data_IF_926518678910
#
_entry.id   IF_926518678910
#
_cell.length_a   1.000
_cell.length_b   1.000
_cell.length_c   1.000
_cell.angle_alpha   90.00
_cell.angle_beta   90.00
_cell.angle_gamma   90.00
#
_symmetry.space_group_name_H-M   'P 1'
#
loop_
_entity.id
_entity.type
_entity.pdbx_description
1 polymer ?
#
# COMPACT_ATOMS: atom_id res chain seq x y z
N UNK A 1 21.62 44.06 -27.46
CA UNK A 1 20.53 43.72 -27.44
C UNK A 1 20.02 42.93 -26.52
N UNK A 2 19.66 43.78 -25.84
CA UNK A 2 18.87 42.95 -24.44
C UNK A 2 17.79 43.02 -24.39
N UNK A 3 17.01 41.93 -25.40
CA UNK A 3 15.82 41.21 -24.84
C UNK A 3 15.09 40.54 -25.95
N UNK A 4 15.61 39.13 -25.08
CA UNK A 4 15.19 37.85 -25.20
C UNK A 4 14.88 36.83 -23.93
N UNK A 5 14.63 37.65 -22.76
CA UNK A 5 14.40 36.59 -21.57
C UNK A 5 12.76 36.99 -21.44
N UNK A 6 11.94 35.94 -21.94
CA UNK A 6 10.55 35.86 -21.58
C UNK A 6 10.22 36.15 -20.87
N UNK A 7 9.42 37.57 -20.58
CA UNK A 7 8.70 37.57 -19.20
C UNK A 7 8.14 36.54 -18.69
N UNK A 8 8.13 35.96 -17.59
CA UNK A 8 7.74 35.19 -16.82
C UNK A 8 6.25 35.40 -16.17
N UNK A 9 5.05 34.53 -16.92
CA UNK A 9 3.55 34.89 -17.00
C UNK A 9 2.81 35.01 -15.77
N UNK A 10 2.16 36.40 -15.63
CA UNK A 10 1.79 36.49 -14.32
C UNK A 10 0.92 35.36 -13.84
N UNK A 11 0.25 34.68 -14.58
CA UNK A 11 -0.02 33.27 -14.22
C UNK A 11 0.56 32.05 -13.17
N UNK A 12 1.41 31.99 -13.09
CA UNK A 12 2.69 31.44 -12.55
C UNK A 12 2.76 30.74 -11.11
N UNK A 13 1.64 31.98 -10.31
CA UNK A 13 1.00 31.73 -9.17
C UNK A 13 0.14 30.36 -8.87
N UNK A 14 -1.03 30.79 -10.05
CA UNK A 14 -2.36 29.94 -10.44
C UNK A 14 -1.45 29.03 -10.64
N UNK A 15 -0.58 28.57 -11.45
CA UNK A 15 0.21 27.29 -11.90
C UNK A 15 0.50 26.85 -10.27
N UNK A 16 1.49 27.09 -9.70
CA UNK A 16 1.96 26.47 -8.47
C UNK A 16 0.72 26.51 -7.68
N UNK A 17 -0.14 27.13 -7.42
CA UNK A 17 -1.43 26.73 -6.30
C UNK A 17 -2.06 25.78 -7.01
N UNK A 18 -2.46 25.65 -8.17
CA UNK A 18 -3.55 24.36 -9.30
C UNK A 18 -2.22 22.73 -8.92
N UNK A 19 -1.27 23.02 -8.95
CA UNK A 19 0.39 22.35 -8.60
C UNK A 19 -0.24 21.54 -7.00
N UNK A 20 -0.46 22.56 -6.27
CA UNK A 20 -0.35 22.41 -4.72
C UNK A 20 -1.45 21.63 -4.75
N UNK A 21 -2.67 21.93 -5.12
CA UNK A 21 -3.89 21.84 -4.63
C UNK A 21 -4.27 20.20 -5.25
N UNK A 22 -3.63 19.90 -6.64
CA UNK A 22 -2.93 18.24 -6.74
C UNK A 22 -2.75 17.82 -6.38
N UNK A 23 -1.55 18.01 -5.60
CA UNK A 23 -0.46 17.45 -5.10
C UNK A 23 -1.25 17.06 -3.59
N UNK A 24 -1.97 17.88 -3.02
CA UNK A 24 -2.18 17.52 -1.37
C UNK A 24 -3.68 17.00 -1.74
N UNK A 25 -4.05 17.12 -3.10
CA UNK A 25 -5.36 15.65 -3.32
C UNK A 25 -4.74 14.54 -3.48
N UNK A 26 -3.87 14.37 -4.15
CA UNK A 26 -3.62 12.91 -3.95
C UNK A 26 -2.69 12.26 -2.97
N UNK A 27 -1.90 13.19 -2.05
CA UNK A 27 -1.40 12.64 -0.89
C UNK A 27 -2.21 12.27 0.23
N UNK A 28 -3.59 13.14 0.37
CA UNK A 28 -4.72 12.83 1.17
C UNK A 28 -5.24 11.45 1.82
N UNK A 29 -5.47 10.52 0.75
CA UNK A 29 -5.61 9.14 0.92
C UNK A 29 -4.10 8.26 1.35
N UNK A 30 -3.25 9.05 1.27
CA UNK A 30 -1.97 7.75 1.74
C UNK A 30 -2.04 8.53 3.30
N UNK A 31 -2.19 9.91 3.36
CA UNK A 31 -2.08 10.22 5.21
C UNK A 31 -3.32 9.20 5.75
N UNK A 32 -4.59 9.68 5.42
CA UNK A 32 -5.71 9.09 5.48
C UNK A 32 -5.17 7.35 5.88
N UNK A 33 -4.53 6.70 5.27
CA UNK A 33 -4.27 5.63 4.78
C UNK A 33 -3.45 5.01 5.96
N UNK A 34 -1.84 5.75 5.96
CA UNK A 34 -1.18 6.06 7.02
C UNK A 34 -1.56 5.81 8.80
N UNK A 35 -2.50 6.87 8.89
CA UNK A 35 -3.41 7.46 10.03
C UNK A 35 -4.32 6.12 10.30
N UNK A 36 -5.11 5.91 9.30
CA UNK A 36 -5.64 4.52 9.43
C UNK A 36 -4.97 3.31 10.08
N UNK A 37 -4.03 2.89 9.53
CA UNK A 37 -2.86 2.01 10.08
C UNK A 37 -2.62 1.46 11.12
N UNK A 38 -2.52 3.15 12.13
CA UNK A 38 -2.07 2.84 13.96
C UNK A 38 -3.24 2.74 14.38
N UNK A 39 -4.70 2.97 14.20
CA UNK A 39 -6.13 2.80 14.55
C UNK A 39 -6.39 1.27 15.27
N UNK A 40 -6.98 1.49 16.33
CA UNK A 40 -7.66 -0.27 16.45
C UNK A 40 -9.04 -0.29 15.45
N UNK A 41 -9.31 -1.06 15.58
CA UNK A 41 -10.83 -1.52 15.26
C UNK A 41 -11.77 -0.96 15.72
N UNK A 42 -12.10 -0.32 16.40
CA UNK A 42 -12.54 0.30 17.28
C UNK A 42 -13.24 1.51 17.08
N UNK A 43 -11.88 2.30 16.85
CA UNK A 43 -11.47 3.45 16.32
C UNK A 43 -12.14 3.77 14.79
N UNK A 44 -11.69 2.35 13.90
CA UNK A 44 -11.29 2.75 12.31
C UNK A 44 -12.92 2.74 12.19
N UNK A 45 -13.92 1.60 12.36
CA UNK A 45 -15.30 1.79 12.47
C UNK A 45 -16.41 2.76 13.05
N UNK A 46 -16.06 3.90 13.70
CA UNK A 46 -16.49 4.58 14.57
C UNK A 46 -16.49 6.13 13.79
N UNK A 47 -15.50 6.23 13.31
CA UNK A 47 -15.11 7.68 12.87
C UNK A 47 -14.32 7.50 11.74
N UNK A 48 -13.99 8.55 11.02
CA UNK A 48 -13.08 8.44 9.77
C UNK A 48 -11.34 9.13 10.41
N UNK A 49 -10.72 8.71 9.45
CA UNK A 49 -9.32 8.89 10.20
C UNK A 49 -8.61 10.54 10.21
N UNK A 50 -9.69 12.04 9.93
CA UNK A 50 -9.42 12.61 10.07
C UNK A 50 -10.42 13.26 11.36
N UNK A 51 -10.52 12.05 12.18
CA UNK A 51 -10.67 12.82 13.59
C UNK A 51 -10.23 11.47 14.45
N UNK A 52 -8.90 10.88 14.12
CA UNK A 52 -8.24 10.04 14.77
C UNK A 52 -7.59 10.38 15.66
N UNK A 53 -7.49 11.83 15.78
CA UNK A 53 -6.69 12.92 16.80
C UNK A 53 -7.67 13.46 18.32
N UNK A 54 -8.87 13.16 17.97
CA UNK A 54 -9.92 13.36 18.94
C UNK A 54 -10.40 12.43 19.60
N UNK A 55 -11.71 12.40 20.58
CA UNK A 55 -12.05 11.41 21.19
C UNK A 55 -13.32 11.17 20.31
N UNK A 56 -13.22 9.73 20.26
CA UNK A 56 -14.35 8.54 19.80
C UNK A 56 -15.83 8.41 20.45
N UNK A 57 -16.83 9.25 20.33
CA UNK A 57 -18.13 8.73 20.83
C UNK A 57 -18.50 7.14 20.36
N UNK A 58 -18.66 6.11 21.35
CA UNK A 58 -19.22 5.07 20.95
C UNK A 58 -20.54 4.94 21.19
N UNK A 59 -21.20 4.02 20.83
CA UNK A 59 -23.11 3.16 21.53
C UNK A 59 -22.44 2.32 21.80
N UNK A 60 -22.18 2.00 22.50
CA UNK A 60 -22.05 0.34 22.86
C UNK A 60 -23.10 -0.11 24.01
N UNK A 61 -23.58 -1.75 23.23
CA UNK A 61 -24.63 -2.06 24.12
C UNK A 61 -24.27 -3.40 24.38
N UNK A 62 -24.41 -3.45 26.09
CA UNK A 62 -23.64 -4.10 27.53
C UNK A 62 -24.98 -5.12 27.75
N UNK A 63 -24.52 -6.33 28.09
CA UNK A 63 -25.24 -7.63 28.41
C UNK A 63 -25.21 -7.55 30.34
N UNK A 64 -25.53 -6.84 30.80
CA UNK A 64 -25.36 -7.30 32.56
C UNK A 64 -24.95 -8.64 32.33
N UNK A 65 -23.99 -8.74 33.47
CA UNK A 65 -23.51 -10.35 34.21
C UNK A 65 -25.20 -11.09 34.36
N UNK A 66 -24.76 -12.37 34.16
CA UNK A 66 -26.08 -13.62 34.41
C UNK A 66 -26.14 -13.35 35.76
N UNK A 67 -27.22 -14.20 36.49
CA UNK A 67 -27.81 -14.03 37.57
C UNK A 67 -27.04 -15.16 38.54
N UNK A 68 -26.19 -16.18 37.60
CA UNK A 68 -24.70 -16.18 38.72
C UNK A 68 -23.89 -15.99 39.42
N UNK A 69 -23.64 -14.77 39.11
CA UNK A 69 -23.08 -13.84 39.03
C UNK A 69 -23.09 -12.58 40.38
N UNK A 70 -24.67 -12.74 40.85
CA UNK A 70 -25.24 -11.87 41.83
C UNK A 70 -25.04 -12.26 43.27
N UNK A 71 -25.01 -11.27 44.11
CA UNK A 71 -24.81 -11.35 45.81
C UNK A 71 -25.70 -10.62 46.41
N UNK A 72 -25.97 -11.18 47.30
CA UNK A 72 -27.03 -10.39 48.35
C UNK A 72 -25.97 -9.81 49.60
N UNK A 73 -26.86 -7.93 49.25
CA UNK A 73 -25.81 -7.12 49.40
C UNK A 73 -27.33 -6.32 50.61
N UNK A 74 -26.95 -6.65 51.92
CA UNK A 74 -28.41 -6.26 52.98
C UNK A 74 -29.76 -6.95 52.04
N UNK A 75 -30.05 -6.06 52.13
CA UNK A 75 -31.85 -6.52 51.83
C UNK A 75 -32.33 -6.87 50.14
N UNK A 76 -31.55 -6.69 49.45
CA UNK A 76 -31.31 -6.48 47.55
C UNK A 76 -30.05 -7.62 47.45
N UNK A 77 -30.67 -7.82 46.30
CA UNK A 77 -29.64 -8.82 44.98
C UNK A 77 -29.03 -7.81 44.41
N UNK A 78 -27.56 -8.07 44.32
CA UNK A 78 -27.18 -7.50 43.81
C UNK A 78 -26.07 -7.39 42.19
N UNK A 79 -26.19 -7.23 41.21
CA UNK A 79 -24.76 -7.57 40.07
C UNK A 79 -24.51 -6.49 39.64
N UNK A 80 -22.60 -6.30 40.11
CA UNK A 80 -22.13 -5.40 39.62
C UNK A 80 -21.27 -5.94 38.28
N UNK A 81 -20.82 -5.10 37.58
CA UNK A 81 -19.49 -5.24 36.45
C UNK A 81 -18.94 -4.31 35.71
N UNK A 82 -18.52 -4.04 34.61
CA UNK A 82 -18.15 -2.77 33.69
C UNK A 82 -18.31 -2.98 32.48
N UNK A 83 -18.98 -2.55 32.17
CA UNK A 83 -19.58 -2.43 30.93
C UNK A 83 -18.39 -1.86 29.64
N UNK A 84 -16.97 -1.31 29.90
CA UNK A 84 -16.47 -1.60 28.98
C UNK A 84 -15.09 -2.85 29.00
N UNK A 85 -15.59 -3.94 30.09
CA UNK A 85 -14.69 -5.08 30.34
C UNK A 85 -13.29 -5.19 30.12
N UNK A 86 -13.15 -4.03 30.22
CA UNK A 86 -10.97 -3.76 30.72
C UNK A 86 -11.10 -2.94 29.72
N UNK A 87 -11.67 -2.46 28.66
CA UNK A 87 -11.07 -1.34 27.93
C UNK A 87 -11.16 -0.12 28.99
N UNK A 88 -10.51 1.28 28.06
CA UNK A 88 -10.91 2.37 28.93
C UNK A 88 -11.77 3.36 27.98
N UNK A 89 -13.00 3.86 29.10
CA UNK A 89 -13.48 4.87 28.00
C UNK A 89 -14.51 6.10 29.50
N UNK A 90 -15.42 6.93 29.27
CA UNK A 90 -15.99 7.74 30.00
C UNK A 90 -17.39 7.12 29.55
N UNK A 91 -17.91 7.14 30.59
CA UNK A 91 -19.45 7.14 29.77
C UNK A 91 -20.07 8.70 30.18
N UNK A 92 -20.69 8.80 29.06
CA UNK A 92 -21.29 10.41 28.96
C UNK A 92 -22.59 10.37 29.28
N UNK A 93 -23.19 9.36 28.81
CA UNK A 93 -24.76 8.69 28.74
C UNK A 93 -25.65 7.14 28.73
N UNK A 94 -26.34 6.88 29.57
CA UNK A 94 -26.75 5.60 29.64
C UNK A 94 -28.40 5.00 29.14
N UNK A 95 -28.68 4.45 29.11
CA UNK A 95 -30.26 3.77 28.68
C UNK A 95 -30.71 2.29 28.75
N UNK A 96 -31.70 2.07 28.90
CA UNK A 96 -32.37 0.16 29.30
C UNK A 96 -32.76 -0.04 28.41
N UNK A 97 -33.40 0.83 26.88
CA UNK A 97 -33.25 0.28 25.67
C UNK A 97 -33.12 0.83 24.73
N UNK A 98 -33.40 0.64 23.57
CA UNK A 98 -32.48 1.04 22.00
C UNK A 98 -33.28 2.42 21.83
N UNK A 99 -34.81 2.65 21.75
CA UNK A 99 -35.57 3.65 22.02
C UNK A 99 -34.56 5.33 22.54
N UNK A 100 -34.36 4.80 23.47
CA UNK A 100 -33.31 5.77 24.60
C UNK A 100 -32.50 5.48 24.96
N UNK A 101 -31.12 5.33 24.01
CA UNK A 101 -30.08 4.79 24.99
C UNK A 101 -28.97 5.94 25.46
N UNK A 102 -30.03 6.83 25.77
CA UNK A 102 -29.16 8.24 26.05
C UNK A 102 -30.13 9.19 27.47
N UNK A 103 -30.90 8.34 27.97
CA UNK A 103 -32.06 8.70 28.94
C UNK A 103 -31.33 9.25 30.39
N UNK A 104 -30.43 9.04 30.42
CA UNK A 104 -29.53 8.92 31.73
C UNK A 104 -28.57 9.37 31.73
N UNK A 105 -28.02 9.81 32.88
CA UNK A 105 -26.68 10.52 32.39
C UNK A 105 -26.12 9.63 33.99
N UNK A 106 -24.50 9.83 34.02
CA UNK A 106 -23.77 8.72 34.61
C UNK A 106 -23.74 9.09 36.34
N UNK A 107 -24.24 7.99 36.95
CA UNK A 107 -24.67 7.82 38.61
C UNK A 107 -26.37 8.07 38.66
N UNK A 108 -26.97 8.76 37.51
CA UNK A 108 -28.56 8.14 37.74
C UNK A 108 -28.82 6.78 38.23
N UNK A 109 -30.00 7.13 38.65
CA UNK A 109 -30.78 5.46 38.91
C UNK A 109 -31.82 5.50 37.33
N UNK A 110 -31.76 4.38 37.23
CA UNK A 110 -32.85 3.77 35.93
C UNK A 110 -33.86 3.13 36.75
N UNK A 111 -35.14 3.28 36.96
CA UNK A 111 -35.92 2.19 37.01
C UNK A 111 -36.27 1.03 35.77
N UNK A 112 -36.13 0.05 36.12
CA UNK A 112 -36.77 -1.26 35.22
C UNK A 112 -38.08 -1.83 36.24
N UNK A 113 -38.61 -3.33 35.13
CA UNK A 113 -39.46 -3.97 35.86
C UNK A 113 -38.93 -4.43 37.10
N UNK A 114 -40.32 -5.02 37.32
CA UNK A 114 -40.29 -5.55 38.83
C UNK A 114 -38.83 -5.38 39.77
N UNK A 115 -39.09 -3.79 40.06
CA UNK A 115 -38.40 -3.24 41.49
C UNK A 115 -36.99 -3.38 40.58
N UNK A 116 -36.59 -3.49 39.91
CA UNK A 116 -35.07 -3.60 39.40
C UNK A 116 -34.34 -2.23 39.13
N UNK A 117 -33.34 -1.63 40.01
CA UNK A 117 -32.93 -0.37 39.10
C UNK A 117 -31.31 -0.52 39.02
N UNK A 118 -31.17 0.47 37.90
CA UNK A 118 -29.59 0.02 37.35
C UNK A 118 -28.90 1.31 37.77
N UNK A 119 -27.77 1.55 37.97
CA UNK A 119 -27.00 2.76 37.92
C UNK A 119 -25.64 2.50 37.46
N UNK A 120 -25.91 3.74 36.08
CA UNK A 120 -23.79 3.05 35.93
C UNK A 120 -23.08 4.43 35.52
N UNK A 121 -21.76 3.97 36.22
CA UNK A 121 -21.24 5.56 36.30
C UNK A 121 -20.09 5.65 35.83
N UNK A 122 -19.30 7.08 35.08
CA UNK A 122 -18.90 7.68 34.58
C UNK A 122 -17.51 6.47 34.20
N UNK A 123 -17.24 5.82 35.08
CA UNK A 123 -15.81 5.27 35.73
C UNK A 123 -16.21 3.85 34.17
N UNK A 124 -17.88 3.26 33.95
CA UNK A 124 -18.10 2.18 32.98
C UNK A 124 -18.69 1.10 34.41
N UNK A 125 -18.31 1.79 35.63
CA UNK A 125 -18.95 0.46 36.51
C UNK A 125 -19.84 0.55 36.33
N UNK A 126 -20.95 -0.63 36.13
CA UNK A 126 -22.77 -0.76 36.70
C UNK A 126 -22.98 -1.44 37.53
N UNK A 127 -23.85 -1.21 38.35
CA UNK A 127 -24.79 -1.90 39.52
C UNK A 127 -26.02 -2.25 39.08
N UNK A 128 -26.60 -3.09 39.03
CA UNK A 128 -27.99 -3.91 39.09
C UNK A 128 -28.63 -4.18 40.58
N UNK A 129 -29.41 -3.60 40.99
CA UNK A 129 -30.17 -3.57 42.28
C UNK A 129 -31.52 -4.67 41.85
N UNK A 130 -32.12 -5.16 42.72
CA UNK A 130 -32.93 -5.92 42.60
C UNK A 130 -33.84 -6.41 44.37
N UNK A 131 -34.95 -6.47 44.55
CA UNK A 131 -35.51 -6.57 46.00
C UNK A 131 -35.81 -8.07 45.90
N UNK A 132 -35.48 -8.90 45.35
CA UNK A 132 -35.67 -10.59 44.59
C UNK A 132 -34.94 -10.93 43.67
N UNK A 133 -34.74 -12.32 43.84
CA UNK A 133 -32.84 -12.73 42.96
C UNK A 133 -33.35 -12.71 41.53
N UNK A 134 -32.68 -12.05 41.10
CA UNK A 134 -32.26 -12.23 38.97
C UNK A 134 -32.71 -13.67 39.19
N UNK A 135 -33.83 -14.13 38.12
CA UNK A 135 -34.03 -14.93 37.20
C UNK A 135 -33.96 -14.77 35.69
N UNK A 136 -33.48 -15.46 35.02
CA UNK A 136 -33.50 -15.07 33.43
C UNK A 136 -32.79 -14.54 32.76
N UNK A 137 -32.90 -13.87 31.93
CA UNK A 137 -31.89 -13.15 30.92
C UNK A 137 -31.87 -11.54 31.51
N UNK A 138 -30.33 -11.72 31.87
CA UNK A 138 -29.74 -10.19 32.44
C UNK A 138 -30.29 -8.68 31.29
N UNK A 139 -30.67 -7.94 31.60
CA UNK A 139 -30.74 -6.36 30.92
C UNK A 139 -29.85 -6.01 29.94
N UNK A 140 -30.13 -5.74 28.91
CA UNK A 140 -29.43 -4.56 28.33
C UNK A 140 -29.05 -3.42 28.59
N UNK A 141 -27.89 -2.83 28.49
CA UNK A 141 -27.38 -1.79 28.68
C UNK A 141 -26.86 -1.17 28.07
N UNK A 142 -27.84 -0.16 27.29
CA UNK A 142 -27.22 1.10 26.27
C UNK A 142 -26.34 2.26 27.35
N UNK A 143 -25.02 2.22 26.41
CA UNK A 143 -23.91 3.27 26.84
C UNK A 143 -23.51 3.87 25.92
N UNK A 144 -23.90 5.09 25.72
CA UNK A 144 -23.21 6.51 25.38
C UNK A 144 -21.56 6.73 25.91
N UNK A 145 -20.94 6.48 25.35
CA UNK A 145 -19.26 6.63 25.56
C UNK A 145 -18.33 7.67 24.64
N UNK A 146 -17.18 8.22 25.49
CA UNK A 146 -16.32 8.53 25.09
C UNK A 146 -15.01 7.94 25.21
N UNK A 147 -14.28 7.80 24.15
CA UNK A 147 -12.96 7.22 24.47
C UNK A 147 -11.61 7.89 23.87
N UNK A 148 -10.85 8.27 24.07
CA UNK A 148 -9.71 8.77 23.45
C UNK A 148 -8.94 8.06 22.71
N UNK A 149 -8.04 9.39 21.99
CA UNK A 149 -7.44 8.30 21.07
C UNK A 149 -6.33 7.70 21.25
N UNK A 150 -6.44 6.28 20.25
CA UNK A 150 -5.59 5.16 21.01
C UNK A 150 -4.75 4.57 19.05
N UNK A 151 -3.70 5.00 19.43
CA UNK A 151 -2.73 4.16 18.69
C UNK A 151 -2.41 3.16 18.93
N UNK A 152 -1.82 1.96 17.83
CA UNK A 152 -1.59 1.08 18.14
C UNK A 152 -0.43 0.22 16.86
N UNK A 153 0.57 -0.28 17.97
CA UNK A 153 1.76 -1.20 16.46
C UNK A 153 1.02 -2.62 16.52
N UNK A 154 -0.26 -3.02 16.91
CA UNK A 154 -0.25 -4.26 17.23
C UNK A 154 -0.78 -4.89 15.58
N UNK A 155 -1.43 -4.04 15.09
CA UNK A 155 -1.59 -4.35 13.79
C UNK A 155 -0.77 -4.80 12.52
N UNK A 156 0.81 -3.73 12.51
CA UNK A 156 1.82 -3.94 12.45
C UNK A 156 1.99 -5.23 12.51
N UNK A 157 2.67 -5.48 13.83
CA UNK A 157 2.72 -6.82 14.52
C UNK A 157 2.27 -8.37 13.74
N UNK A 158 0.51 -8.35 14.05
CA UNK A 158 0.10 -9.31 13.54
C UNK A 158 -0.48 -9.84 11.72
N UNK A 159 0.13 -8.19 11.14
CA UNK A 159 0.08 -8.12 9.62
C UNK A 159 1.28 -9.04 9.33
N UNK A 160 2.44 -8.41 9.91
CA UNK A 160 3.59 -9.26 9.56
C UNK A 160 3.90 -10.60 10.27
N UNK A 161 3.70 -10.85 11.31
CA UNK A 161 3.68 -12.48 11.60
C UNK A 161 2.33 -13.66 11.50
N UNK A 162 1.49 -12.68 11.68
CA UNK A 162 0.21 -13.41 11.19
C UNK A 162 -0.34 -14.19 10.09
N UNK A 163 -0.37 -12.90 9.08
CA UNK A 163 -1.65 -12.75 8.05
C UNK A 163 -0.96 -12.69 6.71
N UNK A 164 0.60 -13.61 7.02
CA UNK A 164 1.11 -13.79 5.65
C UNK A 164 1.93 -12.70 4.94
N UNK A 165 1.76 -11.18 5.94
CA UNK A 165 2.36 -10.04 4.90
C UNK A 165 4.09 -10.57 4.97
N UNK A 166 4.76 -11.03 5.95
CA UNK A 166 6.28 -11.30 5.55
C UNK A 166 6.92 -12.21 4.64
N UNK A 167 6.06 -13.05 4.58
CA UNK A 167 6.22 -14.15 3.38
C UNK A 167 5.82 -13.25 1.74
N UNK A 168 4.62 -13.09 1.60
CA UNK A 168 4.81 -12.04 0.37
C UNK A 168 5.67 -10.62 -0.25
N UNK A 169 5.97 -10.33 1.26
CA UNK A 169 7.34 -9.40 1.03
C UNK A 169 8.21 -10.24 0.40
N UNK A 170 8.76 -11.04 1.15
CA UNK A 170 9.49 -11.71 0.72
C UNK A 170 9.87 -12.21 -0.87
N UNK A 171 8.12 -12.98 -1.00
CA UNK A 171 8.08 -13.44 -2.46
C UNK A 171 7.63 -12.16 -3.77
N UNK A 172 7.48 -11.02 -3.41
CA UNK A 172 7.51 -9.80 -4.33
C UNK A 172 8.78 -9.33 -4.11
N UNK A 173 9.65 -9.23 -3.13
CA UNK A 173 10.71 -8.76 -3.60
C UNK A 173 11.69 -9.78 -4.84
N UNK A 174 11.64 -10.98 -4.26
CA UNK A 174 12.14 -12.28 -5.24
C UNK A 174 11.53 -12.39 -6.55
N UNK A 175 10.28 -11.16 -6.52
CA UNK A 175 9.60 -11.35 -8.14
C UNK A 175 10.95 -10.09 -8.63
N UNK A 176 10.37 -8.58 -7.69
CA UNK A 176 10.67 -7.82 -8.34
C UNK A 176 12.21 -7.24 -8.77
N UNK A 177 13.33 -7.58 -7.93
CA UNK A 177 14.43 -7.68 -8.40
C UNK A 177 15.23 -7.81 -9.44
N UNK A 178 14.82 -9.50 -9.47
CA UNK A 178 15.31 -10.06 -10.74
C UNK A 178 14.92 -9.41 -12.18
N UNK A 179 13.22 -9.35 -11.86
CA UNK A 179 12.59 -8.73 -12.65
C UNK A 179 13.09 -7.55 -13.30
N UNK A 180 13.75 -6.81 -11.88
CA UNK A 180 13.98 -4.97 -12.79
C UNK A 180 15.50 -5.62 -13.45
N UNK A 181 16.55 -5.96 -12.78
CA UNK A 181 17.56 -6.41 -13.19
C UNK A 181 18.33 -7.16 -14.48
N UNK A 182 17.21 -7.77 -14.88
CA UNK A 182 17.43 -9.07 -15.83
C UNK A 182 17.21 -7.77 -17.12
N UNK A 183 16.11 -7.68 -17.78
CA UNK A 183 15.92 -6.58 -18.69
C UNK A 183 16.79 -5.59 -18.92
N UNK A 184 17.21 -4.86 -17.62
CA UNK A 184 18.71 -3.71 -17.67
C UNK A 184 19.62 -4.15 -18.62
N UNK A 185 20.12 -5.56 -17.93
CA UNK A 185 21.43 -5.86 -18.42
C UNK A 185 20.79 -6.53 -20.07
N UNK A 186 20.38 -7.16 -19.90
CA UNK A 186 20.08 -6.97 -21.49
C UNK A 186 20.07 -5.75 -22.84
N UNK A 187 19.07 -5.06 -22.30
CA UNK A 187 19.11 -4.07 -23.15
C UNK A 187 19.68 -3.01 -22.96
N UNK A 188 21.00 -2.47 -22.03
CA UNK A 188 21.78 -1.97 -21.76
C UNK A 188 22.79 -2.65 -23.04
N UNK A 189 23.56 -3.62 -23.38
CA UNK A 189 23.63 -4.29 -24.65
C UNK A 189 22.78 -4.27 -26.22
N UNK A 190 22.01 -4.04 -25.44
CA UNK A 190 21.17 -4.00 -27.18
C UNK A 190 21.19 -2.95 -28.00
N UNK A 191 20.59 -1.43 -26.66
CA UNK A 191 20.70 -0.18 -26.78
C UNK A 191 21.89 -0.05 -27.21
N UNK A 192 23.16 -0.22 -26.68
CA UNK A 192 24.20 0.04 -27.27
C UNK A 192 25.11 0.09 -28.72
N UNK A 193 24.44 -1.41 -28.73
CA UNK A 193 24.95 -2.30 -30.25
C UNK A 193 23.68 -1.35 -31.58
N UNK A 194 22.82 -1.47 -30.88
CA UNK A 194 21.64 -0.78 -31.82
C UNK A 194 21.67 1.16 -31.97
N UNK A 195 22.37 1.80 -31.11
CA UNK A 195 23.02 3.03 -31.08
C UNK A 195 24.27 3.30 -32.10
N UNK A 196 25.11 2.29 -31.60
CA UNK A 196 26.75 2.78 -32.14
C UNK A 196 27.21 1.83 -32.76
N UNK A 197 26.61 0.61 -32.91
CA UNK A 197 27.56 -0.33 -33.99
C UNK A 197 26.93 -0.52 -35.38
N UNK A 198 27.45 -0.85 -35.89
CA UNK A 198 27.16 -1.17 -37.99
C UNK A 198 27.31 -2.39 -38.10
N UNK A 199 25.84 -2.65 -38.73
CA UNK A 199 25.41 -4.36 -39.14
C UNK A 199 24.56 -4.21 -40.08
N UNK A 200 24.29 -5.41 -40.65
CA UNK A 200 23.11 -5.40 -41.86
C UNK A 200 21.87 -6.05 -40.99
N UNK A 201 20.60 -5.01 -41.49
CA UNK A 201 19.52 -5.39 -40.67
C UNK A 201 19.00 -4.73 -39.13
N UNK A 202 19.95 -3.46 -38.69
CA UNK A 202 19.92 -3.11 -37.64
C UNK A 202 18.61 -2.39 -37.84
N UNK A 203 18.05 -1.33 -38.60
CA UNK A 203 17.12 -0.47 -38.98
C UNK A 203 15.86 -1.18 -38.83
N UNK A 204 15.50 -2.88 -39.31
CA UNK A 204 14.25 -3.71 -38.67
C UNK A 204 14.40 -4.08 -37.57
N UNK A 205 15.64 -4.33 -36.60
CA UNK A 205 15.54 -4.40 -35.29
C UNK A 205 14.78 -3.49 -34.45
N UNK A 206 15.18 -2.10 -35.08
CA UNK A 206 14.90 -1.05 -34.37
C UNK A 206 13.52 -0.93 -34.44
N UNK A 207 13.00 -1.28 -35.81
CA UNK A 207 11.57 -1.37 -36.17
C UNK A 207 10.51 -2.29 -35.47
N UNK A 208 11.19 -3.57 -35.24
CA UNK A 208 10.43 -4.60 -34.47
C UNK A 208 10.63 -4.41 -33.24
N UNK A 209 11.56 -3.81 -32.97
CA UNK A 209 11.76 -3.04 -30.94
C UNK A 209 10.81 -2.29 -30.86
N UNK A 210 10.61 -1.65 -31.82
CA UNK A 210 9.42 0.07 -31.70
C UNK A 210 7.84 -1.23 -31.86
N UNK A 211 7.46 -1.72 -32.77
CA UNK A 211 6.50 -2.65 -32.80
C UNK A 211 5.91 -3.33 -32.02
N UNK A 212 7.10 -4.24 -31.00
CA UNK A 212 6.60 -5.11 -29.57
C UNK A 212 6.24 -3.88 -28.88
N UNK A 213 6.41 -2.44 -28.91
CA UNK A 213 5.95 -1.74 -28.09
C UNK A 213 4.33 -1.44 -28.17
N UNK A 214 3.77 -1.63 -29.28
CA UNK A 214 2.54 -1.49 -29.84
C UNK A 214 1.92 -2.89 -28.87
N UNK A 215 2.30 -3.93 -28.59
CA UNK A 215 1.69 -5.23 -28.62
C UNK A 215 0.97 -5.20 -27.05
N UNK A 216 -0.78 -5.39 -26.74
CA UNK A 216 -0.84 -5.19 -25.69
C UNK A 216 -0.72 -6.21 -24.60
N UNK A 217 -0.14 -6.37 -23.86
CA UNK A 217 0.23 -7.73 -22.67
C UNK A 217 -0.63 -8.52 -22.24
N UNK A 218 -2.14 -8.56 -22.33
CA UNK A 218 -2.70 -8.90 -21.91
C UNK A 218 -3.21 -10.22 -23.27
N UNK A 219 -2.93 -10.08 -24.12
CA UNK A 219 -2.85 -10.95 -25.37
C UNK A 219 -2.10 -11.96 -25.46
N UNK A 220 -0.78 -11.35 -24.91
CA UNK A 220 0.28 -11.99 -24.85
C UNK A 220 0.08 -13.26 -23.59
N UNK A 221 -0.01 -13.10 -22.51
CA UNK A 221 -0.58 -13.84 -21.05
C UNK A 221 -0.65 -14.81 -21.62
N UNK A 222 -1.57 -15.50 -21.60
CA UNK A 222 -2.31 -16.61 -21.83
C UNK A 222 -1.42 -17.44 -22.99
N UNK A 223 -1.05 -17.17 -24.20
CA UNK A 223 0.09 -18.08 -24.94
C UNK A 223 1.56 -18.00 -24.20
N UNK A 224 1.97 -17.00 -23.79
CA UNK A 224 3.30 -17.20 -23.17
C UNK A 224 3.42 -18.05 -21.82
N UNK A 225 1.93 -18.11 -21.06
CA UNK A 225 2.16 -19.27 -19.82
C UNK A 225 2.55 -20.81 -21.00
N UNK A 226 1.63 -20.97 -21.59
CA UNK A 226 1.17 -22.16 -21.98
C UNK A 226 2.69 -22.55 -22.78
N UNK A 227 3.11 -21.73 -23.04
CA UNK A 227 4.76 -22.02 -23.25
C UNK A 227 5.64 -22.36 -22.33
N UNK A 228 5.68 -21.36 -21.22
CA UNK A 228 6.45 -21.66 -20.03
C UNK A 228 6.21 -23.05 -18.88
N UNK A 229 4.69 -23.29 -19.14
CA UNK A 229 4.67 -24.76 -19.28
C UNK A 229 4.80 -25.77 -20.02
N UNK A 230 4.47 -25.80 -21.26
CA UNK A 230 5.80 -26.30 -21.86
C UNK A 230 7.37 -26.53 -21.63
N UNK A 231 7.37 -25.78 -21.11
CA UNK A 231 9.37 -25.48 -21.08
C UNK A 231 9.55 -26.26 -19.54
N UNK A 232 8.48 -26.71 -18.62
CA UNK A 232 8.54 -26.89 -17.14
C UNK A 232 8.85 -25.58 -16.23
N UNK A 233 8.49 -24.04 -17.01
CA UNK A 233 8.70 -23.24 -16.13
C UNK A 233 8.11 -22.45 -15.69
N UNK A 234 6.71 -23.03 -16.28
CA UNK A 234 5.77 -21.91 -15.66
C UNK A 234 5.16 -22.61 -13.89
N UNK A 235 4.64 -21.38 -13.35
CA UNK A 235 4.00 -21.08 -12.13
C UNK A 235 5.23 -21.50 -10.90
N UNK A 236 6.24 -20.89 -11.64
CA UNK A 236 7.99 -20.90 -10.80
C UNK A 236 8.18 -19.59 -11.03
N UNK A 237 9.00 -19.38 -9.99
CA UNK A 237 9.87 -17.76 -10.26
C UNK A 237 10.83 -17.68 -11.33
N UNK A 238 11.03 -18.67 -11.69
CA UNK A 238 12.06 -18.11 -13.62
C UNK A 238 11.11 -17.63 -14.41
N UNK A 239 9.99 -18.34 -14.36
CA UNK A 239 8.67 -17.80 -15.36
C UNK A 239 8.25 -16.62 -15.39
N UNK A 240 8.24 -16.17 -14.36
CA UNK A 240 7.51 -14.48 -13.86
C UNK A 240 8.67 -13.52 -14.22
N UNK A 241 10.04 -14.03 -13.54
CA UNK A 241 10.96 -13.56 -14.31
C UNK A 241 11.58 -13.01 -15.66
N UNK A 242 11.14 -14.25 -16.26
CA UNK A 242 11.45 -13.81 -17.80
C UNK A 242 10.15 -13.43 -18.38
N UNK A 243 8.83 -13.36 -17.79
CA UNK A 243 7.28 -12.99 -18.33
C UNK A 243 7.66 -11.08 -18.41
N UNK A 244 7.93 -11.03 -16.86
CA UNK A 244 8.50 -9.34 -16.60
C UNK A 244 9.76 -9.04 -17.72
N UNK A 245 10.64 -9.54 -17.86
CA UNK A 245 11.79 -9.23 -18.58
C UNK A 245 11.33 -9.17 -20.55
N UNK A 246 10.55 -10.01 -20.69
CA UNK A 246 10.29 -9.87 -22.12
C UNK A 246 9.32 -8.90 -22.22
N UNK A 247 8.16 -8.26 -21.17
CA UNK A 247 7.20 -7.52 -21.44
C UNK A 247 7.98 -6.10 -21.02
N UNK A 248 8.91 -5.66 -20.51
CA UNK A 248 9.73 -4.65 -20.07
C UNK A 248 10.90 -4.15 -20.90
N UNK A 249 11.67 -5.15 -21.73
CA UNK A 249 12.74 -5.28 -22.94
C UNK A 249 12.29 -4.04 -23.98
N UNK A 250 11.04 -3.91 -24.47
CA UNK A 250 11.00 -3.02 -25.50
C UNK A 250 11.36 -1.39 -25.35
N UNK A 251 10.99 -1.47 -24.26
CA UNK A 251 10.62 -0.24 -23.52
C UNK A 251 12.11 0.18 -23.27
N UNK A 252 12.89 -0.64 -22.31
CA UNK A 252 14.51 -0.88 -21.82
C UNK A 252 15.15 -0.77 -23.09
N UNK A 253 15.04 -1.18 -24.27
CA UNK A 253 16.26 -1.19 -25.80
C UNK A 253 15.60 0.73 -25.62
N UNK A 254 14.14 0.54 -26.01
CA UNK A 254 13.81 2.12 -27.08
C UNK A 254 14.51 3.08 -26.08
N UNK A 255 14.27 3.40 -24.86
CA UNK A 255 14.47 4.53 -24.01
C UNK A 255 16.66 4.84 -23.50
N UNK A 256 16.71 3.21 -23.47
CA UNK A 256 18.30 3.36 -23.27
C UNK A 256 19.55 3.47 -24.43
N UNK A 257 18.28 3.36 -25.82
CA UNK A 257 19.26 3.60 -26.97
C UNK A 257 19.08 4.74 -27.54
N UNK A 258 17.59 5.63 -26.61
CA UNK A 258 17.63 6.99 -27.12
C UNK A 258 18.56 7.92 -26.52
N UNK A 259 18.84 7.55 -24.82
CA UNK A 259 19.51 7.95 -24.51
C UNK A 259 21.01 7.74 -25.18
N UNK A 260 21.19 6.90 -25.09
CA UNK A 260 23.17 6.38 -25.73
C UNK A 260 23.31 7.14 -27.09
N UNK A 261 22.24 7.31 -27.75
CA UNK A 261 22.44 8.02 -28.94
C UNK A 261 22.42 9.74 -28.81
N UNK A 262 22.43 10.20 -27.81
CA UNK A 262 22.87 11.37 -27.73
C UNK A 262 24.04 11.66 -26.63
N UNK A 263 25.10 10.43 -26.41
CA UNK A 263 26.05 11.09 -25.57
C UNK A 263 26.97 11.31 -26.53
N UNK A 264 28.31 12.12 -26.96
CA UNK A 264 28.82 12.69 -27.64
C UNK A 264 29.90 11.84 -28.12
N UNK A 265 29.67 12.04 -29.41
CA UNK A 265 30.31 10.63 -30.39
C UNK A 265 31.78 11.15 -30.28
N UNK A 266 32.49 12.36 -30.15
CA UNK A 266 33.66 12.87 -29.93
C UNK A 266 34.59 11.20 -29.06
N UNK A 267 34.09 11.62 -27.62
CA UNK A 267 34.68 11.10 -26.70
C UNK A 267 34.59 9.07 -26.82
N UNK A 268 33.85 8.85 -27.85
CA UNK A 268 33.67 7.17 -28.70
C UNK A 268 34.74 7.05 -29.44
N UNK A 269 35.27 7.85 -30.21
CA UNK A 269 35.26 8.05 -31.46
C UNK A 269 36.83 8.28 -30.96
N UNK A 270 37.67 8.83 -30.26
CA UNK A 270 38.38 8.89 -29.76
C UNK A 270 39.16 7.42 -28.81
N UNK A 271 38.19 7.01 -28.02
CA UNK A 271 38.67 5.79 -27.92
C UNK A 271 38.64 4.48 -28.82
N UNK A 272 38.18 4.58 -29.47
CA UNK A 272 38.47 3.72 -30.47
C UNK A 272 39.69 3.93 -31.41
N UNK A 273 40.35 5.35 -31.76
CA UNK A 273 41.54 5.68 -32.11
C UNK A 273 42.52 5.19 -30.92
N UNK A 274 42.16 5.20 -29.68
CA UNK A 274 43.28 4.55 -28.58
C UNK A 274 43.32 3.28 -28.89
N UNK A 275 42.48 2.50 -29.91
CA UNK A 275 42.36 0.94 -29.96
C UNK A 275 41.64 0.18 -28.64
N UNK A 276 40.94 0.86 -27.97
CA UNK A 276 39.82 0.29 -27.56
C UNK A 276 38.68 -0.63 -27.67
N UNK A 277 38.41 -1.42 -27.30
CA UNK A 277 37.25 -2.71 -27.94
C UNK A 277 36.03 -1.97 -27.67
N UNK A 278 35.19 -2.42 -28.59
CA UNK A 278 33.46 -2.10 -28.29
C UNK A 278 33.15 -2.22 -27.06
N UNK A 279 33.59 -3.93 -26.33
CA UNK A 279 33.23 -4.08 -25.13
C UNK A 279 33.68 -3.08 -23.83
N UNK A 280 35.32 -2.57 -23.70
CA UNK A 280 35.75 -1.85 -22.96
C UNK A 280 34.86 -0.24 -23.22
N UNK A 281 35.10 -0.01 -24.66
CA UNK A 281 33.99 1.35 -24.61
C UNK A 281 32.52 1.39 -23.77
N UNK A 282 31.95 0.09 -23.91
CA UNK A 282 30.29 0.07 -23.32
C UNK A 282 30.82 -0.03 -21.99
N UNK A 283 31.59 -0.41 -21.44
CA UNK A 283 31.72 -0.50 -19.68
C UNK A 283 32.36 0.19 -19.12
N UNK A 284 33.26 1.18 -19.44
CA UNK A 284 34.58 2.22 -19.04
C UNK A 284 33.25 3.00 -19.70
N UNK A 285 33.29 3.57 -20.41
CA UNK A 285 31.89 4.61 -21.54
C UNK A 285 30.81 4.85 -20.92
N UNK A 286 30.32 4.43 -21.81
CA UNK A 286 29.01 4.24 -21.99
C UNK A 286 27.99 3.79 -20.99
N UNK A 287 28.64 2.66 -20.06
CA UNK A 287 27.50 2.26 -19.21
C UNK A 287 27.47 3.42 -17.58
N UNK A 288 28.75 3.93 -17.57
CA UNK A 288 29.02 5.20 -16.30
C UNK A 288 27.94 6.51 -16.69
N UNK A 289 28.06 6.87 -18.57
CA UNK A 289 27.46 7.68 -18.53
C UNK A 289 25.86 7.64 -18.92
N UNK A 290 25.48 6.48 -18.85
CA UNK A 290 24.15 6.26 -19.28
C UNK A 290 23.42 5.88 -17.41
N UNK A 291 24.42 6.02 -16.92
CA UNK A 291 23.87 5.67 -15.48
C UNK A 291 22.29 6.23 -14.98
N UNK A 292 22.13 7.68 -15.01
CA UNK A 292 20.93 8.07 -14.69
C UNK A 292 19.78 7.72 -15.25
N UNK A 293 19.78 7.46 -17.09
CA UNK A 293 18.85 6.58 -17.83
C UNK A 293 19.05 4.96 -17.76
N UNK A 294 19.68 4.45 -16.85
CA UNK A 294 19.38 3.34 -16.41
C UNK A 294 18.42 3.13 -14.75
N UNK A 295 19.00 4.00 -13.91
CA UNK A 295 18.07 4.00 -12.99
C UNK A 295 16.89 4.60 -13.04
N UNK A 296 16.81 5.34 -14.46
CA UNK A 296 15.19 5.89 -14.49
C UNK A 296 14.34 4.74 -14.68
N UNK A 297 15.18 3.92 -15.70
CA UNK A 297 13.96 2.24 -16.27
C UNK A 297 14.19 1.66 -14.92
N UNK A 298 15.47 1.48 -14.39
CA UNK A 298 15.13 0.51 -12.92
C UNK A 298 13.90 1.43 -12.15
N UNK A 299 13.60 2.69 -12.05
CA UNK A 299 12.41 2.97 -11.37
C UNK A 299 11.14 2.47 -11.79
N UNK A 300 11.22 2.79 -13.10
CA UNK A 300 9.84 2.62 -13.82
C UNK A 300 9.57 0.72 -13.93
N UNK A 301 11.08 0.17 -14.10
CA UNK A 301 10.53 -1.04 -13.83
C UNK A 301 9.89 -1.95 -12.67
N UNK A 302 10.74 -1.29 -11.59
CA UNK A 302 10.81 -2.24 -10.50
C UNK A 302 9.28 -1.44 -10.03
N UNK A 303 8.58 -0.13 -10.12
CA UNK A 303 7.60 0.26 -9.69
C UNK A 303 6.49 -0.53 -10.47
N UNK A 304 6.65 -0.90 -11.74
CA UNK A 304 5.80 -1.48 -12.55
C UNK A 304 5.68 -3.02 -12.11
N UNK A 305 6.71 -3.59 -11.57
CA UNK A 305 6.40 -5.33 -11.13
C UNK A 305 5.99 -5.38 -9.46
N UNK A 306 6.19 -4.21 -8.92
CA UNK A 306 6.02 -4.10 -7.13
C UNK A 306 4.39 -4.03 -7.57
N UNK A 307 4.23 -3.06 -8.54
CA UNK A 307 2.28 -3.16 -8.29
C UNK A 307 1.61 -4.21 -8.94
N UNK A 308 1.88 -4.90 -9.76
CA UNK A 308 1.91 -6.31 -10.36
C UNK A 308 0.91 -6.77 -10.08
N UNK A 309 -0.47 -7.12 -10.20
CA UNK A 309 -0.81 -7.96 -9.84
C UNK A 309 -1.91 -9.16 -10.73
N UNK A 310 -1.45 -8.97 -12.05
CA UNK A 310 -1.86 -9.11 -13.49
C UNK A 310 -0.93 -10.27 -13.90
N UNK A 311 0.23 -9.88 -13.92
CA UNK A 311 1.45 -11.33 -14.60
C UNK A 311 1.33 -12.08 -13.26
N UNK A 312 1.45 -11.68 -12.14
CA UNK A 312 1.89 -12.41 -10.59
C UNK A 312 0.83 -13.54 -10.52
N UNK A 313 -0.38 -13.13 -10.77
CA UNK A 313 -1.63 -14.13 -10.45
C UNK A 313 -1.49 -15.26 -11.86
N UNK A 314 -1.07 -14.97 -12.99
CA UNK A 314 -0.85 -15.69 -14.16
C UNK A 314 0.34 -16.39 -14.17
N UNK A 315 1.35 -16.20 -13.75
CA UNK A 315 2.40 -16.49 -13.95
C UNK A 315 2.82 -17.16 -12.59
N UNK A 316 2.50 -16.88 -11.45
CA UNK A 316 2.67 -17.55 -9.85
C UNK A 316 1.46 -18.68 -9.47
N UNK A 317 0.50 -17.68 -10.29
CA UNK A 317 -0.87 -18.25 -9.31
C UNK A 317 -1.29 -17.95 -8.04
N UNK A 318 -2.20 -18.36 -6.95
CA UNK A 318 -2.66 -17.95 -5.90
C UNK A 318 -2.33 -19.01 -4.86
N UNK A 319 -1.35 -19.80 -5.40
CA UNK A 319 -0.62 -20.60 -3.95
C UNK A 319 -0.15 -19.51 -2.72
N UNK A 320 -0.73 -19.63 -1.45
CA UNK A 320 -0.28 -18.80 -0.27
C UNK A 320 0.84 -18.83 -0.22
N UNK A 321 2.09 -20.03 -0.41
CA UNK A 321 3.11 -20.19 -0.52
C UNK A 321 4.07 -18.88 -1.67
N UNK A 322 3.15 -18.55 -2.23
CA UNK A 322 4.43 -17.88 -3.78
C UNK A 322 3.63 -16.26 -3.97
N UNK A 323 2.45 -15.86 -3.07
CA UNK A 323 1.65 -15.00 -3.36
C UNK A 323 2.58 -13.85 -3.08
N UNK A 324 2.59 -12.98 -3.85
CA UNK A 324 3.22 -11.11 -3.51
C UNK A 324 2.16 -10.49 -3.42
N UNK A 325 2.60 -9.20 -2.73
CA UNK A 325 1.95 -8.68 -1.71
C UNK A 325 0.53 -8.48 -2.23
N UNK A 326 0.80 -8.01 -3.75
CA UNK A 326 -0.44 -7.36 -4.36
C UNK A 326 -1.85 -8.74 -4.53
N UNK A 327 -1.10 -9.70 -4.65
CA UNK A 327 -2.27 -10.63 -4.25
C UNK A 327 -2.73 -11.11 -2.84
N UNK A 328 -1.71 -11.00 -2.35
CA UNK A 328 -2.21 -10.95 -0.39
C UNK A 328 -3.10 -10.06 -0.58
N UNK A 329 -2.73 -8.79 -0.72
CA UNK A 329 -4.03 -8.02 -0.28
C UNK A 329 -4.97 -8.38 -1.05
N UNK A 330 -5.49 -8.42 -1.98
CA UNK A 330 -6.57 -9.04 -2.49
C UNK A 330 -7.24 -9.84 -1.94
N UNK A 331 -6.58 -10.95 -1.39
CA UNK A 331 -7.01 -12.44 -0.60
C UNK A 331 -7.49 -11.60 0.54
N UNK A 332 -6.87 -10.65 1.46
CA UNK A 332 -7.51 -9.81 2.38
C UNK A 332 -8.69 -9.17 2.54
N UNK A 333 -8.75 -8.34 1.18
CA UNK A 333 -9.94 -7.28 0.93
C UNK A 333 -11.61 -8.26 0.74
N UNK A 334 -11.00 -9.81 0.40
CA UNK A 334 -11.92 -10.61 -0.18
C UNK A 334 -12.64 -11.26 1.13
N UNK A 335 -11.83 -11.90 2.03
CA UNK A 335 -11.86 -12.72 3.40
C UNK A 335 -11.69 -11.73 4.73
N UNK A 336 -11.00 -10.44 4.81
CA UNK A 336 -10.94 -9.46 5.81
C UNK A 336 -12.38 -8.49 5.92
N UNK A 337 -13.75 -8.80 5.04
CA UNK A 337 -14.79 -7.94 4.87
C UNK A 337 -15.21 -6.61 6.54
N UNK A 338 -14.34 -6.92 7.41
CA UNK A 338 -14.43 -6.05 8.47
C UNK A 338 -13.84 -5.78 9.26
N UNK A 339 -12.64 -6.29 9.04
CA UNK A 339 -10.92 -6.01 9.66
C UNK A 339 -10.31 -4.67 9.09
N UNK A 340 -10.64 -3.67 9.19
CA UNK A 340 -10.34 -2.58 8.34
C UNK A 340 -8.88 -2.22 8.95
N UNK A 341 -8.09 -2.10 9.87
CA UNK A 341 -7.08 -1.59 10.60
C UNK A 341 -6.12 -2.50 10.38
N UNK A 342 -6.61 -3.93 9.73
CA UNK A 342 -6.12 -5.14 9.07
C UNK A 342 -5.24 -5.06 7.71
N UNK A 343 -6.34 -4.43 7.20
CA UNK A 343 -6.25 -3.73 5.65
C UNK A 343 -5.36 -2.82 5.59
N UNK A 344 -5.58 -1.56 6.43
CA UNK A 344 -5.04 -0.32 6.56
C UNK A 344 -3.93 -0.85 6.39
N UNK A 345 -3.44 -1.33 7.37
CA UNK A 345 -1.75 -1.68 8.41
C UNK A 345 -1.28 -2.21 6.83
N UNK A 346 -1.85 -3.46 6.52
CA UNK A 346 -1.14 -4.26 5.09
C UNK A 346 -1.03 -3.35 3.88
N UNK A 347 -1.94 -2.71 3.32
CA UNK A 347 -1.85 -1.46 2.60
C UNK A 347 -0.54 -0.61 2.30
N UNK A 348 -0.51 0.22 3.89
CA UNK A 348 0.43 1.02 3.90
C UNK A 348 1.83 0.09 3.87
N UNK A 349 2.17 -0.89 4.45
CA UNK A 349 3.36 -1.67 4.59
C UNK A 349 3.73 -1.68 3.16
N UNK A 350 2.83 -2.07 1.93
CA UNK A 350 2.53 -2.05 0.60
C UNK A 350 3.13 -1.11 -0.32
N UNK A 351 3.12 0.03 0.09
CA UNK A 351 3.05 1.77 -0.40
C UNK A 351 4.31 1.96 0.07
N UNK A 352 4.70 1.84 1.39
CA UNK A 352 5.80 2.40 1.97
C UNK A 352 7.35 2.12 1.06
N UNK A 353 6.91 0.65 0.27
CA UNK A 353 8.58 0.48 -0.37
C UNK A 353 8.59 1.16 -1.45
N UNK A 354 7.95 1.15 -2.26
CA UNK A 354 7.93 2.11 -3.41
C UNK A 354 8.29 3.36 -3.49
N UNK A 355 7.69 4.30 -2.14
CA UNK A 355 8.01 5.67 -1.55
C UNK A 355 9.52 5.42 -1.11
N UNK A 356 9.55 4.59 -0.69
CA UNK A 356 11.30 5.08 0.07
C UNK A 356 11.87 4.51 -1.23
N UNK A 357 11.93 3.67 -2.38
CA UNK A 357 12.70 3.18 -3.73
C UNK A 357 12.94 4.87 -4.56
N UNK A 358 11.35 5.40 -4.82
CA UNK A 358 11.55 6.89 -5.13
C UNK A 358 12.04 7.82 -4.83
N UNK A 359 12.01 7.96 -3.87
CA UNK A 359 12.66 9.06 -2.56
C UNK A 359 14.40 8.76 -2.57
N UNK A 360 14.77 7.46 -2.82
CA UNK A 360 15.88 7.33 -2.56
C UNK A 360 16.71 7.53 -4.49
N UNK A 361 16.09 7.28 -4.99
CA UNK A 361 16.40 7.72 -6.45
C UNK A 361 15.42 8.75 -7.35
N UNK A 362 14.83 9.67 -6.93
CA UNK A 362 14.06 10.23 -7.71
C UNK A 362 15.49 11.43 -8.45
N UNK A 363 16.64 11.54 -7.48
CA UNK A 363 17.19 12.58 -8.58
C UNK A 363 17.95 12.09 -9.34
N UNK A 364 18.02 10.82 -9.93
CA UNK A 364 18.07 10.20 -11.05
C UNK A 364 17.03 10.15 -12.39
N UNK A 365 15.84 10.11 -11.62
CA UNK A 365 15.09 10.24 -12.47
C UNK A 365 14.75 11.62 -13.22
N UNK A 366 15.07 12.61 -12.51
CA UNK A 366 14.68 14.20 -13.30
C UNK A 366 15.93 14.32 -13.97
N UNK A 367 17.40 13.79 -13.68
CA UNK A 367 18.64 13.72 -14.88
C UNK A 367 18.13 13.09 -15.72
N UNK A 368 17.48 11.68 -15.94
CA UNK A 368 17.14 10.93 -16.94
C UNK A 368 16.13 11.26 -17.77
N UNK A 369 14.88 12.19 -17.48
CA UNK A 369 14.13 12.56 -18.61
C UNK A 369 14.14 13.67 -19.00
N UNK A 370 15.21 14.58 -18.73
CA UNK A 370 15.11 16.21 -18.97
C UNK A 370 16.40 15.51 -19.78
N UNK A 371 17.56 14.42 -19.74
CA UNK A 371 18.26 14.59 -20.72
C UNK A 371 18.10 14.42 -22.49
N UNK A 372 16.63 13.58 -22.11
CA UNK A 372 15.97 13.03 -23.76
C UNK A 372 15.44 14.74 -24.39
N UNK A 373 15.34 15.58 -23.49
CA UNK A 373 14.05 16.53 -23.98
C UNK A 373 14.85 17.76 -24.55
N UNK A 374 16.26 17.95 -24.14
CA UNK A 374 17.41 19.25 -24.66
C UNK A 374 17.91 19.27 -26.00
N UNK A 375 17.21 19.31 -26.91
CA UNK A 375 17.55 19.74 -28.30
C UNK A 375 17.66 20.85 -28.43
#
# INVERSE_FOLDING_TARGET
MDNIAGTKSSLVWAVHLATAALVLLWVLPTIGLLVSSFRDRDQITTSGWWRSLFPAEQNIVYRAGDADTQRQDGPLWVIDGNVFDGAGGEVTAFGVNSRAPAAFAPGAEADLKDGVKLAVQSNGDYRLTAPAQFEGRSPRIFVSSVSPPRFTLDNYRRVMFAEGLGRAFLNTMTVTIPATIIPILIAAFAAYALAWMEFPGRALLIAAVVGLLVVPLQMALIPLLKLHNQLGIGKEYIGIWLAHSGFGLPLAIYLLRNYMVGLPREIIESARVDGATDFQIFLKIILPLSFPALASFAIFQFLWTWNDLLVATVFLGNNPDQLVMTGLLRELMGSKGGEWEILAASAFVSIAVPLIVFFAMQKYLVRGLLAGSVK
#
